data_IF_288157915801
#
_entry.id   IF_288157915801
#
_cell.length_a   1.000
_cell.length_b   1.000
_cell.length_c   1.000
_cell.angle_alpha   90.00
_cell.angle_beta   90.00
_cell.angle_gamma   90.00
#
_symmetry.space_group_name_H-M   'P 1'
#
loop_
_entity.id
_entity.type
_entity.pdbx_description
1 polymer ?
#
# COMPACT_ATOMS: atom_id res chain seq x y z
N UNK A 1 -15.94 10.98 -13.75
CA UNK A 1 -16.63 10.20 -13.12
C UNK A 1 -15.72 10.13 -11.78
N UNK A 2 -16.71 10.01 -10.60
CA UNK A 2 -16.08 10.30 -9.08
C UNK A 2 -16.13 9.04 -8.68
N UNK A 3 -15.18 9.06 -7.70
CA UNK A 3 -14.72 7.31 -7.20
C UNK A 3 -13.26 6.90 -7.05
N UNK A 4 -13.24 5.67 -7.00
CA UNK A 4 -11.71 4.76 -6.75
C UNK A 4 -11.70 3.90 -8.01
N UNK A 5 -10.60 2.92 -8.32
CA UNK A 5 -10.08 1.94 -8.55
C UNK A 5 -9.01 1.54 -7.69
N UNK A 6 -9.05 0.17 -8.01
CA UNK A 6 -7.67 -0.25 -7.53
C UNK A 6 -6.88 -1.36 -8.29
N UNK A 7 -5.86 -0.97 -8.14
CA UNK A 7 -4.51 -1.94 -9.44
C UNK A 7 -3.43 -1.99 -8.92
N UNK A 8 -2.89 -3.62 -9.11
CA UNK A 8 -1.44 -3.82 -9.09
C UNK A 8 -1.48 -4.00 -7.32
N UNK A 9 -0.36 -3.84 -6.86
CA UNK A 9 -0.32 -4.48 -5.36
C UNK A 9 -1.12 -3.34 -4.32
N UNK A 10 0.11 -2.16 -4.34
CA UNK A 10 -0.69 -1.25 -3.22
C UNK A 10 -1.89 0.05 -4.21
N UNK A 11 -2.04 -0.22 -4.91
CA UNK A 11 -2.28 1.08 -5.96
C UNK A 11 -3.78 1.53 -5.96
N UNK A 12 -3.84 2.53 -5.15
CA UNK A 12 -5.37 3.14 -5.44
C UNK A 12 -5.08 4.40 -6.41
N UNK A 13 -6.18 4.29 -7.24
CA UNK A 13 -6.15 5.77 -8.30
C UNK A 13 -7.81 6.55 -7.83
N UNK A 14 -7.65 8.00 -7.19
CA UNK A 14 -8.51 8.27 -7.26
C UNK A 14 -9.51 9.39 -8.34
N UNK A 15 -10.47 9.57 -8.40
CA UNK A 15 -11.09 9.96 -9.60
C UNK A 15 -12.17 11.13 -9.15
N UNK A 16 -11.70 12.34 -9.83
CA UNK A 16 -13.31 13.63 -9.63
C UNK A 16 -13.02 14.68 -11.06
N UNK A 17 -13.95 13.47 -11.64
CA UNK A 17 -14.35 14.22 -13.26
C UNK A 17 -12.99 13.40 -13.74
N UNK A 18 -11.42 13.51 -13.41
CA UNK A 18 -10.48 12.68 -13.75
C UNK A 18 -9.62 12.21 -13.18
N UNK A 19 -8.77 11.45 -13.23
CA UNK A 19 -7.56 10.92 -12.38
C UNK A 19 -7.14 11.95 -11.42
N UNK A 20 -6.75 12.07 -9.96
CA UNK A 20 -6.35 13.25 -9.29
C UNK A 20 -5.09 12.74 -8.29
N UNK A 21 -5.04 11.18 -7.91
CA UNK A 21 -3.91 10.92 -6.79
C UNK A 21 -4.18 8.99 -7.17
N UNK A 22 -3.11 8.94 -7.34
CA UNK A 22 -2.72 7.57 -7.42
C UNK A 22 -1.88 7.39 -5.75
N UNK A 23 -1.81 5.89 -5.47
CA UNK A 23 -0.61 5.55 -4.24
C UNK A 23 -0.02 4.66 -4.93
N UNK A 24 0.99 4.00 -4.02
CA UNK A 24 2.22 3.32 -4.05
C UNK A 24 2.08 2.50 -5.76
N UNK A 25 3.22 3.52 -6.48
CA UNK A 25 2.43 2.88 -7.74
C UNK A 25 4.05 2.19 -8.23
N UNK A 26 3.49 0.68 -8.14
CA UNK A 26 4.11 -0.56 -8.47
C UNK A 26 3.52 -1.29 -9.78
N UNK A 27 3.73 -0.78 -10.84
CA UNK A 27 3.15 -1.06 -12.14
C UNK A 27 3.75 -1.89 -13.09
N UNK A 28 5.23 -1.76 -13.06
CA UNK A 28 6.29 -2.32 -14.27
C UNK A 28 7.07 -2.89 -13.19
N UNK A 29 8.37 -3.45 -13.67
CA UNK A 29 9.50 -3.94 -13.08
C UNK A 29 9.31 -4.95 -12.21
N UNK A 30 10.94 -5.05 -10.96
CA UNK A 30 10.66 -6.04 -10.45
C UNK A 30 11.27 -5.21 -9.22
N UNK A 31 10.61 -5.81 -7.93
CA UNK A 31 11.34 -5.24 -6.09
C UNK A 31 11.82 -6.46 -5.79
N UNK A 32 12.68 -6.24 -4.73
CA UNK A 32 13.83 -6.40 -4.12
C UNK A 32 15.08 -7.50 -4.97
N UNK A 33 15.68 -6.37 -5.71
CA UNK A 33 16.71 -7.03 -6.79
C UNK A 33 16.34 -8.33 -7.16
N UNK A 34 14.98 -7.60 -8.13
CA UNK A 34 14.30 -8.69 -8.98
C UNK A 34 13.55 -10.01 -8.13
N UNK A 35 13.53 -10.22 -6.86
CA UNK A 35 12.99 -11.19 -6.33
C UNK A 35 11.36 -11.31 -6.27
N UNK A 36 10.98 -10.02 -6.39
CA UNK A 36 9.36 -9.93 -6.44
C UNK A 36 8.57 -9.32 -8.00
N UNK A 37 7.80 -9.63 -8.43
CA UNK A 37 7.45 -9.90 -9.70
C UNK A 37 6.24 -9.47 -9.76
N UNK A 38 5.18 -9.10 -10.64
CA UNK A 38 3.79 -8.90 -10.56
C UNK A 38 3.43 -10.13 -11.84
N UNK A 39 2.32 -11.08 -11.20
CA UNK A 39 2.01 -12.01 -12.12
C UNK A 39 0.80 -11.60 -12.79
N UNK A 40 0.49 -10.52 -12.76
CA UNK A 40 -0.50 -9.80 -13.81
C UNK A 40 -0.09 -8.79 -14.43
N UNK A 41 -0.79 -8.57 -15.83
CA UNK A 41 0.12 -7.02 -16.65
C UNK A 41 -1.40 -6.23 -15.95
N UNK A 42 -0.67 -5.05 -16.02
CA UNK A 42 -1.20 -3.89 -15.75
C UNK A 42 -2.51 -2.97 -16.61
N UNK A 43 -3.26 -3.33 -17.20
CA UNK A 43 -4.09 -2.83 -18.50
C UNK A 43 -3.77 -1.29 -18.74
N UNK A 44 -3.75 -1.04 -19.90
CA UNK A 44 -3.23 -0.19 -20.56
C UNK A 44 -3.90 1.46 -20.40
N UNK A 45 -5.17 1.14 -19.81
CA UNK A 45 -6.42 2.32 -19.36
C UNK A 45 -5.75 2.75 -17.99
N UNK A 46 -5.46 1.91 -17.44
CA UNK A 46 -4.76 2.37 -15.67
C UNK A 46 -3.46 2.85 -15.69
N UNK A 47 -2.91 2.79 -17.01
CA UNK A 47 -1.45 3.34 -16.83
C UNK A 47 -1.60 4.91 -17.42
N UNK A 48 -2.78 5.02 -18.61
CA UNK A 48 -3.26 6.05 -18.69
C UNK A 48 -3.75 6.72 -17.50
N UNK A 49 -4.35 6.31 -17.06
CA UNK A 49 -5.19 6.83 -15.31
C UNK A 49 -3.79 7.25 -14.78
N UNK A 50 -2.49 6.86 -14.37
CA UNK A 50 -1.94 6.58 -13.12
C UNK A 50 -0.85 7.94 -13.92
N UNK A 51 -0.63 8.03 -15.35
CA UNK A 51 -0.32 9.13 -16.12
C UNK A 51 -0.83 10.88 -15.55
N UNK A 52 -2.27 10.78 -15.55
CA UNK A 52 -2.71 11.87 -15.34
C UNK A 52 -3.56 12.27 -14.43
N UNK A 53 -2.81 11.44 -12.85
CA UNK A 53 -3.32 11.75 -11.74
C UNK A 53 -2.26 13.08 -11.53
N UNK A 54 -2.37 14.11 -10.83
CA UNK A 54 -1.25 15.18 -10.73
C UNK A 54 -0.72 14.60 -9.30
N UNK A 55 -1.27 14.04 -8.46
CA UNK A 55 -0.76 13.48 -7.09
C UNK A 55 -0.32 12.23 -6.88
N UNK A 56 1.01 11.73 -6.74
CA UNK A 56 1.23 10.39 -6.09
C UNK A 56 1.36 10.41 -4.76
N UNK A 57 1.24 9.23 -3.69
CA UNK A 57 1.32 9.05 -2.56
C UNK A 57 1.79 8.25 -2.40
N UNK A 58 2.72 8.05 -1.48
CA UNK A 58 4.30 6.86 -0.80
C UNK A 58 4.15 6.76 0.28
N UNK A 59 3.77 5.26 0.74
CA UNK A 59 3.15 5.18 2.08
C UNK A 59 4.87 4.90 3.17
N UNK A 60 5.99 4.39 2.08
CA UNK A 60 7.05 4.06 3.09
C UNK A 60 7.93 3.39 1.93
N UNK A 61 8.99 3.52 2.27
CA UNK A 61 10.49 3.16 1.52
C UNK A 61 11.01 1.58 1.12
N UNK A 62 9.67 0.83 1.14
CA UNK A 62 10.13 -0.15 0.21
C UNK A 62 9.88 -0.45 -1.02
N UNK A 63 10.29 -1.12 -1.98
CA UNK A 63 11.04 -1.11 -3.24
C UNK A 63 9.79 -1.10 -4.12
N UNK A 64 8.83 -2.28 -3.73
CA UNK A 64 7.16 -2.66 -4.01
C UNK A 64 6.14 -1.00 -4.28
N UNK A 65 6.64 0.16 -3.22
CA UNK A 65 5.85 1.31 -3.07
C UNK A 65 6.59 2.18 -3.97
N UNK A 66 7.98 1.99 -3.87
CA UNK A 66 8.18 3.04 -4.20
C UNK A 66 9.12 2.60 -5.58
N UNK A 67 8.04 1.66 -6.13
CA UNK A 67 9.07 1.20 -7.81
C UNK A 67 9.65 2.01 -8.58
N UNK A 68 11.02 2.19 -8.31
CA UNK A 68 12.09 3.40 -9.19
C UNK A 68 11.48 3.18 -10.60
N UNK A 69 11.40 2.19 -11.53
CA UNK A 69 11.41 2.32 -12.39
C UNK A 69 9.62 2.66 -13.03
N UNK A 70 8.65 2.43 -12.18
CA UNK A 70 6.95 3.09 -12.24
C UNK A 70 7.64 4.43 -11.95
N UNK A 71 8.15 5.03 -11.31
CA UNK A 71 7.72 6.45 -10.28
C UNK A 71 8.73 7.08 -11.64
N UNK A 72 9.97 6.67 -12.84
CA UNK A 72 10.68 7.29 -13.80
C UNK A 72 9.76 7.77 -14.50
N UNK A 73 8.68 7.35 -14.91
CA UNK A 73 7.27 7.23 -16.41
C UNK A 73 6.30 8.39 -15.48
N UNK A 74 6.80 8.95 -14.04
CA UNK A 74 5.65 9.61 -13.38
C UNK A 74 6.47 11.03 -12.82
N UNK A 75 7.69 11.34 -13.35
CA UNK A 75 8.43 12.15 -12.76
C UNK A 75 7.71 13.91 -13.05
N UNK A 76 6.59 14.17 -13.57
CA UNK A 76 6.66 15.55 -13.82
C UNK A 76 4.86 15.48 -12.44
N UNK A 77 4.88 14.75 -11.71
CA UNK A 77 4.19 14.51 -10.55
C UNK A 77 4.53 15.07 -9.67
N UNK A 78 3.39 15.63 -8.80
CA UNK A 78 3.61 15.71 -7.43
C UNK A 78 3.70 14.75 -6.15
N UNK A 79 4.58 14.21 -5.95
CA UNK A 79 4.97 13.39 -4.65
C UNK A 79 4.03 13.83 -3.40
N UNK A 80 3.33 12.78 -2.58
CA UNK A 80 3.19 13.60 -1.41
C UNK A 80 3.15 12.36 -0.27
N UNK A 81 3.93 12.65 0.73
CA UNK A 81 4.39 11.87 1.72
C UNK A 81 3.85 11.95 2.75
N UNK A 82 3.39 11.30 4.20
CA UNK A 82 3.63 11.50 5.43
C UNK A 82 4.89 12.23 6.07
N UNK A 83 4.97 12.91 6.96
CA UNK A 83 6.23 13.63 8.09
C UNK A 83 6.62 12.64 8.83
N UNK A 84 7.23 11.78 8.00
CA UNK A 84 8.55 10.72 8.64
C UNK A 84 9.26 11.17 9.35
N UNK A 85 9.83 10.66 10.51
CA UNK A 85 11.16 11.23 10.99
C UNK A 85 12.53 10.96 10.43
N UNK A 86 13.22 12.09 10.59
CA UNK A 86 14.44 12.63 9.53
C UNK A 86 14.30 13.14 8.12
N UNK A 87 13.16 13.22 7.69
CA UNK A 87 13.05 13.28 5.97
C UNK A 87 13.93 12.06 5.22
N UNK A 88 14.31 11.01 5.76
CA UNK A 88 14.86 10.66 4.58
C UNK A 88 14.24 10.24 3.00
N UNK A 89 13.03 9.91 3.07
CA UNK A 89 12.81 9.28 1.75
C UNK A 89 12.52 10.58 1.12
N UNK A 90 12.25 12.12 1.71
CA UNK A 90 11.83 13.04 1.16
C UNK A 90 13.09 13.54 0.76
N UNK A 91 14.37 13.38 1.04
CA UNK A 91 15.52 13.89 0.77
C UNK A 91 16.14 13.16 -0.37
N UNK A 92 15.98 11.67 -0.14
CA UNK A 92 16.50 10.88 -1.28
C UNK A 92 15.68 10.94 -2.28
N UNK A 93 14.14 10.96 -2.35
CA UNK A 93 13.54 11.19 -3.51
C UNK A 93 13.94 12.55 -4.42
N UNK A 94 13.93 13.73 -3.42
CA UNK A 94 13.89 15.11 -4.18
C UNK A 94 15.82 15.23 -4.63
N UNK A 95 16.35 14.57 -4.08
CA UNK A 95 17.94 13.92 -4.57
C UNK A 95 17.77 13.45 -6.20
N UNK A 96 16.52 12.83 -6.49
CA UNK A 96 16.18 11.87 -7.52
C UNK A 96 15.72 12.85 -8.59
N UNK A 97 15.39 14.05 -8.05
CA UNK A 97 15.31 15.25 -9.13
C UNK A 97 13.00 15.08 -8.76
N UNK A 98 12.89 14.52 -7.86
CA UNK A 98 10.91 14.65 -8.03
C UNK A 98 10.40 15.72 -6.98
N UNK A 99 9.67 16.15 -7.31
CA UNK A 99 9.13 17.17 -6.73
C UNK A 99 8.03 16.37 -5.37
N UNK A 100 8.79 17.04 -4.32
CA UNK A 100 7.91 16.38 -3.42
C UNK A 100 7.22 17.12 -2.01
N UNK A 101 6.44 16.70 -1.15
CA UNK A 101 5.74 17.26 -0.18
C UNK A 101 5.33 16.30 0.82
N UNK A 102 6.06 16.49 1.94
CA UNK A 102 5.69 16.36 3.19
C UNK A 102 4.05 17.08 3.62
N UNK A 103 3.32 16.12 4.01
CA UNK A 103 1.90 16.40 4.59
C UNK A 103 1.65 16.96 6.23
N UNK A 104 1.34 17.21 6.45
CA UNK A 104 0.76 17.75 8.05
C UNK A 104 0.21 16.56 8.31
N UNK A 105 0.99 15.77 10.03
CA UNK A 105 0.03 14.57 10.65
C UNK A 105 -1.76 14.99 10.82
N UNK A 106 -2.15 14.23 10.66
CA UNK A 106 -4.04 14.32 10.93
C UNK A 106 -4.72 14.91 10.96
N UNK A 107 -4.13 15.84 10.00
CA UNK A 107 -5.08 16.77 8.88
C UNK A 107 -5.37 16.44 7.64
N UNK A 108 -7.09 16.19 7.73
CA UNK A 108 -7.83 16.69 6.38
C UNK A 108 -6.87 18.02 5.28
N UNK A 109 -6.25 17.61 4.13
CA UNK A 109 -5.78 18.20 3.34
C UNK A 109 -6.80 17.84 1.60
N UNK A 110 -7.56 18.76 1.40
CA UNK A 110 -8.53 19.11 0.49
C UNK A 110 -7.48 19.23 -1.10
N UNK A 111 -7.46 18.15 -2.05
CA UNK A 111 -7.09 18.35 -3.21
C UNK A 111 -7.94 18.64 -4.35
N UNK A 112 -8.83 18.40 -4.16
CA UNK A 112 -10.41 18.67 -5.20
C UNK A 112 -11.29 19.40 -4.25
N UNK A 113 -12.37 19.98 -4.59
CA UNK A 113 -13.83 20.08 -3.79
C UNK A 113 -14.12 18.61 -3.33
N UNK A 114 -14.25 17.39 -3.89
CA UNK A 114 -14.87 16.01 -3.44
C UNK A 114 -13.50 14.83 -3.31
N UNK A 115 -12.27 15.25 -2.98
CA UNK A 115 -11.62 15.09 -2.37
C UNK A 115 -10.39 15.14 -1.46
N UNK A 116 -10.65 14.79 -0.41
CA UNK A 116 -9.61 15.03 0.46
C UNK A 116 -8.94 13.79 0.97
N UNK A 117 -7.57 14.05 1.92
CA UNK A 117 -6.51 13.34 1.78
C UNK A 117 -6.17 13.25 3.35
N UNK A 118 -5.95 12.43 4.60
CA UNK A 118 -5.31 12.51 5.32
C UNK A 118 -4.03 11.39 5.64
N UNK A 119 -2.87 11.55 6.54
CA UNK A 119 -1.94 10.75 6.50
C UNK A 119 -1.71 10.70 7.82
N UNK A 120 -0.70 9.58 8.45
CA UNK A 120 -0.35 9.34 9.46
C UNK A 120 1.03 8.54 9.52
N UNK A 121 2.12 8.95 9.90
CA UNK A 121 3.38 7.96 10.20
C UNK A 121 3.76 7.41 11.21
N UNK A 122 4.08 6.37 11.81
CA UNK A 122 5.21 5.56 12.75
C UNK A 122 6.70 5.99 12.60
N UNK A 123 6.65 5.75 13.62
CA UNK A 123 8.48 5.19 14.18
C UNK A 123 9.65 4.74 13.09
N UNK A 124 8.92 3.68 12.75
CA UNK A 124 9.08 2.71 11.48
C UNK A 124 9.27 3.39 10.06
N UNK A 125 8.73 4.70 9.90
CA UNK A 125 8.44 5.10 8.32
C UNK A 125 7.61 4.31 7.69
N UNK A 126 6.55 3.88 8.24
CA UNK A 126 5.22 3.45 7.64
C UNK A 126 4.27 4.29 7.83
N UNK A 127 2.99 4.46 7.08
CA UNK A 127 2.16 5.31 7.31
C UNK A 127 1.11 4.96 6.48
N UNK A 128 -0.49 5.18 6.83
CA UNK A 128 -1.38 5.24 6.44
C UNK A 128 -2.01 6.46 6.06
N UNK A 129 -2.92 6.23 4.77
CA UNK A 129 -3.59 7.32 4.50
C UNK A 129 -5.17 6.88 4.35
N UNK A 130 -6.20 7.76 4.87
CA UNK A 130 -7.12 8.33 4.78
C UNK A 130 -7.72 8.97 3.55
N UNK A 131 -8.75 8.12 3.19
CA UNK A 131 -9.47 9.32 1.41
C UNK A 131 -11.03 9.45 1.69
N UNK A 132 -11.39 10.60 1.83
CA UNK A 132 -12.33 10.91 1.68
C UNK A 132 -13.15 11.05 -0.13
N UNK A 133 -13.76 10.37 -0.77
CA UNK A 133 -13.96 10.72 -1.97
C UNK A 133 -15.47 10.85 -2.28
N UNK A 134 -15.90 11.69 -2.08
CA UNK A 134 -17.80 12.63 -2.31
C UNK A 134 -18.18 12.16 -1.37
N UNK A 135 -17.84 11.67 -0.05
CA UNK A 135 -18.10 11.34 1.33
C UNK A 135 -18.18 9.95 1.62
N UNK A 136 -17.48 8.98 0.35
CA UNK A 136 -16.80 7.75 0.44
C UNK A 136 -15.56 7.53 1.41
N UNK A 137 -15.64 6.72 2.63
CA UNK A 137 -14.17 7.10 3.30
C UNK A 137 -13.77 5.43 2.69
N UNK A 138 -12.15 5.93 2.29
CA UNK A 138 -11.08 4.85 2.15
C UNK A 138 -10.01 4.80 3.37
N UNK A 139 -9.47 3.56 3.91
CA UNK A 139 -8.90 3.57 5.32
C UNK A 139 -7.29 2.48 4.57
N UNK A 140 -7.04 3.16 4.07
CA UNK A 140 -6.00 2.70 3.70
C UNK A 140 -4.96 2.46 4.96
N UNK A 141 -4.56 1.26 5.63
CA UNK A 141 -3.41 0.84 6.56
C UNK A 141 -2.55 -0.16 6.09
N UNK A 142 -2.49 -0.49 4.67
CA UNK A 142 -1.83 -1.38 3.78
C UNK A 142 -0.23 -1.12 4.70
N UNK A 143 0.46 -2.84 5.12
CA UNK A 143 2.10 -3.07 5.76
C UNK A 143 2.10 -1.84 7.11
N UNK A 144 1.05 -0.99 7.25
CA UNK A 144 1.45 -0.24 8.91
C UNK A 144 0.81 -1.16 9.76
N UNK A 145 1.64 -1.49 10.72
CA UNK A 145 0.95 -1.91 12.06
C UNK A 145 -0.17 -0.94 13.01
N UNK A 146 -0.92 -0.89 13.68
CA UNK A 146 -1.37 0.31 14.91
C UNK A 146 -0.41 0.31 15.63
N UNK A 147 0.74 1.44 15.53
CA UNK A 147 1.30 2.05 16.08
C UNK A 147 0.56 3.23 17.07
N UNK A 148 -0.80 3.33 17.53
CA UNK A 148 -1.07 4.36 18.47
C UNK A 148 -2.12 5.19 17.45
N UNK A 149 -2.72 4.98 16.38
CA UNK A 149 -3.88 5.71 15.60
C UNK A 149 -4.80 4.92 15.30
N UNK A 150 -4.65 3.57 15.84
CA UNK A 150 -6.18 3.09 15.86
C UNK A 150 -7.53 3.18 16.05
N UNK A 151 -7.43 4.11 17.89
CA UNK A 151 -8.71 4.65 18.26
C UNK A 151 -9.15 5.94 17.51
N UNK A 152 -7.86 6.73 16.93
CA UNK A 152 -8.30 7.92 15.93
C UNK A 152 -8.72 7.27 14.64
N UNK A 153 -8.44 6.13 13.86
CA UNK A 153 -8.97 6.39 12.85
C UNK A 153 -10.43 5.59 12.90
N UNK A 154 -10.33 5.07 13.94
CA UNK A 154 -11.59 4.51 14.65
C UNK A 154 -13.00 5.62 14.84
N UNK A 155 -12.40 6.64 15.32
CA UNK A 155 -12.98 7.83 15.66
C UNK A 155 -13.62 8.52 14.10
N UNK A 156 -12.82 8.31 13.42
CA UNK A 156 -13.23 8.85 11.87
C UNK A 156 -14.03 8.11 11.44
N UNK A 157 -13.71 6.81 11.67
CA UNK A 157 -14.73 5.74 10.60
C UNK A 157 -16.22 5.48 11.09
N UNK A 158 -16.58 6.10 12.38
CA UNK A 158 -17.74 6.24 12.55
C UNK A 158 -18.51 6.94 12.37
N UNK A 159 -18.09 8.15 11.19
CA UNK A 159 -18.62 9.02 10.53
C UNK A 159 -19.17 9.00 9.58
N UNK A 160 -18.74 8.01 8.86
CA UNK A 160 -18.67 7.31 7.60
C UNK A 160 -19.39 6.25 7.45
N UNK A 161 -20.60 6.17 6.45
CA UNK A 161 -21.28 4.98 5.89
C UNK A 161 -20.45 3.89 4.95
N UNK A 162 -20.43 2.90 5.47
CA UNK A 162 -19.72 1.63 5.52
C UNK A 162 -18.03 2.39 4.29
N UNK A 163 -17.56 2.57 5.33
CA UNK A 163 -15.97 2.49 4.46
C UNK A 163 -14.77 1.12 4.13
N UNK A 164 -14.16 1.92 3.17
CA UNK A 164 -13.76 0.96 2.73
C UNK A 164 -12.13 0.68 3.10
N UNK A 165 -12.05 -0.59 3.43
CA UNK A 165 -10.47 -1.15 4.19
C UNK A 165 -9.53 -1.90 3.34
N UNK A 166 -8.25 -1.02 3.12
CA UNK A 166 -7.52 -1.27 2.55
C UNK A 166 -6.16 -2.11 3.24
N UNK A 167 -5.89 -3.43 3.05
CA UNK A 167 -4.86 -3.73 4.08
C UNK A 167 -3.90 -5.42 3.18
N UNK A 168 -3.03 -5.37 3.87
CA UNK A 168 -2.12 -6.59 3.35
C UNK A 168 -2.90 -7.71 4.63
N UNK A 169 -3.28 -8.47 3.81
CA UNK A 169 -3.73 -9.97 4.46
C UNK A 169 -3.07 -10.93 3.78
N UNK A 170 -2.15 -11.57 4.36
CA UNK A 170 -1.13 -12.70 3.94
C UNK A 170 -0.68 -13.97 5.36
N UNK A 171 -0.35 -14.94 4.87
CA UNK A 171 0.51 -16.17 5.56
C UNK A 171 1.99 -15.38 6.29
N UNK A 172 2.33 -14.18 5.80
CA UNK A 172 3.50 -13.82 6.38
C UNK A 172 4.94 -13.78 5.87
N UNK A 173 4.61 -14.61 3.91
CA UNK A 173 5.54 -14.82 3.26
C UNK A 173 6.63 -13.67 2.86
N UNK A 174 6.10 -12.77 3.02
CA UNK A 174 7.09 -11.52 3.04
C UNK A 174 8.03 -11.21 3.87
N UNK A 175 8.02 -11.94 5.08
CA UNK A 175 8.64 -11.76 6.42
C UNK A 175 10.05 -12.47 6.74
N UNK A 176 10.73 -12.49 7.53
CA UNK A 176 11.59 -13.42 7.85
C UNK A 176 10.86 -15.25 7.98
N UNK A 177 11.08 -15.47 6.55
CA UNK A 177 10.73 -17.23 6.35
C UNK A 177 12.29 -18.26 5.87
N UNK A 178 13.24 -17.25 5.69
CA UNK A 178 14.23 -18.66 5.65
C UNK A 178 15.56 -19.03 6.70
N UNK A 179 14.98 -19.43 7.55
CA UNK A 179 15.85 -20.38 8.73
C UNK A 179 16.35 -21.26 8.57
N UNK A 180 16.77 -22.13 9.59
CA UNK A 180 17.96 -23.12 9.40
C UNK A 180 18.59 -23.36 10.60
N UNK A 181 18.77 -24.89 10.85
CA UNK A 181 19.91 -25.22 11.81
C UNK A 181 20.94 -25.12 11.29
N UNK A 182 22.40 -25.09 12.44
CA UNK A 182 23.76 -25.43 12.19
C UNK A 182 23.62 -26.33 11.45
N UNK A 183 23.09 -27.36 10.90
CA UNK A 183 23.44 -28.90 10.46
C UNK A 183 22.62 -28.35 9.34
N UNK A 184 22.41 -27.54 8.98
CA UNK A 184 21.38 -27.45 7.10
C UNK A 184 20.18 -27.97 7.38
N UNK A 185 19.30 -27.87 8.46
CA UNK A 185 17.92 -28.20 8.22
C UNK A 185 16.97 -27.18 8.23
N UNK A 186 15.60 -27.20 7.32
CA UNK A 186 15.40 -25.79 7.29
C UNK A 186 14.31 -25.97 8.13
N UNK A 187 14.33 -24.76 8.90
CA UNK A 187 13.05 -24.42 10.22
C UNK A 187 12.19 -23.97 9.54
N UNK A 188 10.51 -24.78 9.29
CA UNK A 188 9.67 -24.20 8.79
C UNK A 188 9.07 -22.91 9.21
N UNK A 189 8.74 -22.17 8.36
CA UNK A 189 8.42 -20.75 9.00
C UNK A 189 6.83 -20.52 9.37
N UNK A 190 6.17 -19.66 9.82
CA UNK A 190 4.99 -20.11 10.67
C UNK A 190 3.60 -19.18 9.32
N UNK A 191 4.54 -18.85 8.17
CA UNK A 191 3.40 -19.06 6.74
C UNK A 191 3.16 -20.27 6.43
N UNK A 192 3.91 -21.18 7.13
CA UNK A 192 3.39 -22.69 6.31
C UNK A 192 2.91 -23.14 7.43
N UNK A 193 2.43 -22.22 8.52
CA UNK A 193 0.65 -23.01 9.10
C UNK A 193 -0.40 -22.73 8.23
N UNK A 194 -0.73 -21.34 7.26
CA UNK A 194 -1.64 -21.15 6.36
C UNK A 194 -3.14 -20.49 7.19
N UNK A 195 -2.44 -19.96 8.32
CA UNK A 195 -3.89 -19.69 9.13
C UNK A 195 -4.78 -19.04 8.34
N UNK A 196 -6.00 -19.34 8.39
CA UNK A 196 -7.02 -18.76 7.69
C UNK A 196 -6.84 -17.03 7.86
N UNK A 197 -7.42 -16.58 6.73
CA UNK A 197 -6.94 -15.00 5.85
C UNK A 197 -7.98 -14.62 6.39
N UNK A 198 -9.12 -15.50 6.73
CA UNK A 198 -10.81 -14.60 6.89
C UNK A 198 -10.97 -14.18 8.69
N UNK A 199 -9.98 -14.86 9.51
CA UNK A 199 -9.82 -14.50 10.51
C UNK A 199 -9.55 -13.07 10.87
N UNK A 200 -8.29 -12.89 10.22
CA UNK A 200 -7.61 -11.67 10.00
C UNK A 200 -8.61 -10.53 9.14
N UNK A 201 -9.03 -10.92 8.51
CA UNK A 201 -9.88 -9.82 7.61
C UNK A 201 -11.43 -9.79 8.69
N UNK A 202 -11.90 -10.59 9.47
CA UNK A 202 -12.92 -10.79 10.65
C UNK A 202 -12.38 -9.63 11.65
N UNK A 203 -10.81 -9.77 12.36
CA UNK A 203 -10.39 -9.56 12.65
C UNK A 203 -10.55 -7.75 12.68
N UNK A 204 -10.22 -7.44 12.03
CA UNK A 204 -9.79 -5.69 11.44
C UNK A 204 -11.09 -5.44 11.00
N UNK A 205 -11.75 -5.90 10.11
CA UNK A 205 -13.36 -5.35 9.76
C UNK A 205 -13.87 -4.89 11.19
N UNK A 206 -14.24 -5.61 12.17
CA UNK A 206 -14.33 -5.29 13.68
C UNK A 206 -13.78 -4.18 14.45
N UNK A 207 -12.26 -4.32 13.84
CA UNK A 207 -11.73 -3.70 14.81
C UNK A 207 -11.99 -2.03 14.02
N UNK A 208 -12.09 -1.74 12.51
CA UNK A 208 -12.42 0.07 12.49
C UNK A 208 -13.85 -0.20 11.86
N UNK A 209 -14.85 -0.97 12.07
CA UNK A 209 -16.07 -1.06 11.87
C UNK A 209 -16.12 -0.89 10.19
N UNK A 210 -15.74 -1.75 9.42
CA UNK A 210 -15.51 -1.60 7.92
C UNK A 210 -16.52 -3.18 7.72
N UNK A 211 -17.21 -3.08 6.71
CA UNK A 211 -17.77 -4.08 5.65
C UNK A 211 -16.88 -4.11 4.40
N UNK A 212 -16.85 -3.44 3.89
CA UNK A 212 -15.88 -3.27 2.67
C UNK A 212 -14.59 -3.36 2.57
N UNK A 213 -13.74 -4.61 2.12
CA UNK A 213 -12.56 -4.92 2.64
C UNK A 213 -12.03 -5.51 1.45
N UNK A 214 -10.94 -4.81 0.76
CA UNK A 214 -10.29 -4.73 -0.02
C UNK A 214 -8.42 -5.33 0.19
N UNK A 215 -8.58 -6.66 0.05
CA UNK A 215 -6.87 -7.36 -0.11
C UNK A 215 -5.96 -6.35 -0.85
N UNK A 216 -4.83 -5.73 -0.08
CA UNK A 216 -3.94 -4.76 -0.83
C UNK A 216 -2.35 -5.51 -0.18
N UNK A 217 -1.35 -4.80 -1.42
CA UNK A 217 0.04 -5.20 -1.43
C UNK A 217 0.32 -6.81 -1.21
N UNK A 218 -1.06 -7.70 -1.63
CA UNK A 218 -0.70 -9.33 -1.60
C UNK A 218 -0.77 -9.98 -2.75
N UNK A 219 0.16 -9.24 -3.72
CA UNK A 219 -0.23 -9.99 -5.19
C UNK A 219 1.08 -9.83 -5.98
N UNK A 220 2.36 -9.89 -5.14
CA UNK A 220 3.37 -10.53 -5.90
C UNK A 220 3.63 -11.97 -6.03
N UNK A 221 4.85 -12.09 -6.71
CA UNK A 221 5.17 -13.41 -6.83
C UNK A 221 7.04 -13.42 -6.77
N UNK A 222 7.17 -14.73 -6.30
CA UNK A 222 8.69 -14.94 -5.95
C UNK A 222 9.01 -15.41 -7.51
N UNK A 223 10.05 -15.10 -7.62
CA UNK A 223 10.57 -15.65 -9.56
C UNK A 223 11.89 -15.69 -9.60
N UNK A 224 12.99 -14.82 -8.92
CA UNK A 224 14.02 -15.62 -9.27
C UNK A 224 14.32 -17.24 -8.78
N UNK A 225 15.19 -17.82 -9.11
CA UNK A 225 15.87 -18.89 -9.16
C UNK A 225 15.96 -19.43 -6.88
N UNK A 226 16.28 -18.49 -6.53
CA UNK A 226 16.76 -18.66 -5.56
C UNK A 226 16.01 -17.80 -4.31
N UNK A 227 14.46 -17.35 -4.93
CA UNK A 227 13.45 -17.19 -3.67
C UNK A 227 12.07 -17.64 -3.97
N UNK A 228 11.98 -18.45 -5.26
CA UNK A 228 10.59 -18.86 -5.95
C UNK A 228 10.50 -20.21 -4.79
N UNK A 229 11.16 -20.74 -3.98
CA UNK A 229 10.63 -22.09 -3.29
C UNK A 229 9.67 -21.14 -2.08
N UNK A 230 9.29 -19.54 -2.11
CA UNK A 230 8.63 -18.85 -1.02
C UNK A 230 7.10 -18.80 -1.78
N UNK A 231 7.39 -19.28 -3.10
CA UNK A 231 5.51 -19.03 -3.58
C UNK A 231 4.91 -20.07 -2.80
N UNK A 232 4.90 -21.11 -1.83
CA UNK A 232 4.55 -22.43 -1.46
C UNK A 232 3.83 -21.64 0.02
N UNK A 233 4.33 -20.74 0.31
CA UNK A 233 3.92 -19.62 1.18
C UNK A 233 2.89 -18.04 1.14
N UNK A 234 2.96 -18.22 0.20
CA UNK A 234 2.03 -16.60 -0.45
C UNK A 234 0.33 -17.14 -0.56
N UNK A 235 -0.20 -16.21 -0.27
CA UNK A 235 -1.60 -16.31 0.06
C UNK A 235 -2.46 -16.15 -1.60
N UNK A 236 -3.42 -17.19 -1.76
CA UNK A 236 -4.04 -17.33 -2.99
C UNK A 236 -4.88 -16.66 -3.11
N UNK A 237 -5.81 -16.35 -4.18
CA UNK A 237 -7.13 -15.78 -4.33
C UNK A 237 -8.36 -16.44 -3.76
N UNK A 238 -8.22 -17.79 -3.83
CA UNK A 238 -9.17 -18.15 -3.07
C UNK A 238 -9.27 -18.80 -1.66
N UNK A 239 -7.60 -18.20 -1.02
CA UNK A 239 -7.97 -18.47 0.61
C UNK A 239 -8.96 -17.08 1.42
#
# INVERSE_FOLDING_TARGET
MIGFETIGNATIICHDGKPILATDPWLTGSAYFGSWGLPYTIPEEQWENLKKCEYIWLSHGHPDHISVESLDKLRDKKILLSSHISNRLQDELSNLGFNVSSLEERKWIKLTKNLSILTISDYFQDSILLININGHLLVNINDASNKGWGKFVQNITKNFKDPFLFKLFSYGDADMINYFLEDGTKIPPKAALKKPVGEQINFWSRYYGTKSIVPSSCFHRYQRKDSSWANQFTTNVSD
#
